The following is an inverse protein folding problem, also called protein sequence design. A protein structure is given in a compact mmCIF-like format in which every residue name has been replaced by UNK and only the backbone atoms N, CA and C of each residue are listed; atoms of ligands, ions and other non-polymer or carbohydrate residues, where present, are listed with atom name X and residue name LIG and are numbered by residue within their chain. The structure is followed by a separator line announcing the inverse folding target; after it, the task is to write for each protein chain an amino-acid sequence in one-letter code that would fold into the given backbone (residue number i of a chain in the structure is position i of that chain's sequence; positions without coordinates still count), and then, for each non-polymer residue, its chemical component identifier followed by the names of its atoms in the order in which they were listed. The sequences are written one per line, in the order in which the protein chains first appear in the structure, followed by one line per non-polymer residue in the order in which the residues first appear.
data_IF_165155238765
#
_entry.id   IF_165155238765
#
_cell.length_a   1.000
_cell.length_b   1.000
_cell.length_c   1.000
_cell.angle_alpha   90.00
_cell.angle_beta   90.00
_cell.angle_gamma   90.00
#
_symmetry.space_group_name_H-M   'P 1'
#
loop_
_entity.id
_entity.type
_entity.pdbx_description
1 polymer ?
#
# COMPACT_ATOMS: atom_id res chain seq x y z
N UNK A 1 -10.14 28.42 -15.50
CA UNK A 1 -9.10 28.08 -14.35
C UNK A 1 -9.92 29.19 -13.23
N UNK A 2 -10.33 28.57 -11.58
CA UNK A 2 -10.37 29.30 -10.37
C UNK A 2 -9.49 29.32 -9.88
N UNK A 3 -8.94 30.71 -9.35
CA UNK A 3 -7.90 31.29 -8.55
C UNK A 3 -7.94 30.57 -7.20
N UNK A 4 -6.46 30.53 -6.76
CA UNK A 4 -6.25 30.15 -5.24
C UNK A 4 -6.55 28.46 -5.03
N UNK A 5 -6.85 27.71 -6.35
CA UNK A 5 -7.14 26.31 -6.57
C UNK A 5 -6.35 25.87 -6.87
N UNK A 6 -5.54 24.70 -6.30
CA UNK A 6 -4.43 23.15 -6.39
C UNK A 6 -5.46 22.63 -6.96
N UNK A 7 -5.32 21.82 -7.93
CA UNK A 7 -5.47 20.79 -8.28
C UNK A 7 -4.17 19.44 -8.12
N UNK A 8 -4.43 18.37 -7.31
CA UNK A 8 -3.42 17.66 -7.32
C UNK A 8 -3.74 16.43 -7.30
N UNK A 9 -2.69 16.12 -7.93
CA UNK A 9 -2.72 14.30 -8.67
C UNK A 9 -1.82 13.23 -8.39
N UNK A 10 -2.37 12.43 -7.15
CA UNK A 10 -1.46 11.39 -7.02
C UNK A 10 -1.19 10.16 -7.37
N UNK A 11 -0.52 9.70 -7.78
CA UNK A 11 0.49 8.34 -8.77
C UNK A 11 0.99 7.23 -7.54
N UNK A 12 0.36 6.24 -7.93
CA UNK A 12 1.26 4.75 -7.19
C UNK A 12 1.02 4.45 -5.87
N UNK A 13 1.42 4.58 -4.92
CA UNK A 13 0.67 3.88 -4.10
C UNK A 13 0.21 4.56 -2.77
N UNK A 14 -0.36 3.92 -1.77
CA UNK A 14 -0.77 4.41 -0.06
C UNK A 14 0.28 5.59 0.81
N UNK A 15 1.15 5.04 0.07
CA UNK A 15 2.29 6.24 0.69
C UNK A 15 2.39 7.53 -0.35
N UNK A 16 2.14 7.62 -1.36
CA UNK A 16 1.95 8.93 -2.29
C UNK A 16 0.75 9.51 -1.39
N UNK A 17 -0.23 8.91 -1.55
CA UNK A 17 -1.50 9.36 -0.59
C UNK A 17 -1.10 10.03 0.07
N UNK A 18 -0.90 9.43 1.67
CA UNK A 18 -0.56 10.33 2.72
C UNK A 18 0.41 11.08 2.05
N UNK A 19 1.03 11.48 1.53
CA UNK A 19 2.36 12.26 1.28
C UNK A 19 1.09 13.89 0.80
N UNK A 20 0.56 13.03 -0.35
CA UNK A 20 -0.20 14.47 -1.03
C UNK A 20 -1.92 14.72 0.27
N UNK A 21 -2.33 14.10 0.73
CA UNK A 21 -2.66 14.33 2.40
C UNK A 21 -2.23 15.75 3.06
N UNK A 22 -1.01 15.20 3.04
CA UNK A 22 -0.17 16.17 4.28
C UNK A 22 -0.04 17.30 3.36
N UNK A 23 0.17 17.61 2.47
CA UNK A 23 0.41 18.80 1.41
C UNK A 23 -0.69 19.71 0.99
N UNK A 24 -1.85 18.62 1.14
CA UNK A 24 -3.26 19.55 0.25
C UNK A 24 -3.70 20.09 2.04
N UNK A 25 -3.80 19.29 3.10
CA UNK A 25 -3.88 20.34 4.57
C UNK A 25 -2.93 21.53 4.16
N UNK A 26 -1.48 21.65 4.25
CA UNK A 26 -0.82 22.68 4.45
C UNK A 26 -1.04 23.90 3.58
N UNK A 27 -1.66 23.26 2.14
CA UNK A 27 -1.97 24.36 1.16
C UNK A 27 -3.32 24.95 1.70
N UNK A 28 -4.20 24.07 2.18
CA UNK A 28 -5.20 24.42 3.05
C UNK A 28 -5.48 25.98 3.52
N UNK A 29 -4.45 25.35 4.81
CA UNK A 29 -4.31 26.25 6.12
C UNK A 29 -3.59 27.63 5.21
N UNK A 30 -2.76 27.66 4.06
CA UNK A 30 -2.33 29.00 3.49
C UNK A 30 -3.09 29.68 2.55
N UNK A 31 -4.61 29.39 2.57
CA UNK A 31 -5.79 29.81 1.90
C UNK A 31 -5.96 29.34 0.33
N UNK A 32 -5.31 28.23 0.14
CA UNK A 32 -5.75 27.62 -1.28
C UNK A 32 -6.67 26.56 -0.96
N UNK A 33 -7.70 26.30 -2.45
CA UNK A 33 -8.89 25.49 -2.24
C UNK A 33 -8.11 23.82 -2.61
N UNK A 34 -8.11 22.76 -2.13
CA UNK A 34 -7.34 21.92 -2.66
C UNK A 34 -8.57 21.17 -3.29
N UNK A 35 -8.40 20.17 -4.37
CA UNK A 35 -9.21 19.29 -5.54
C UNK A 35 -8.09 18.24 -5.95
N UNK A 36 -8.21 16.69 -5.51
CA UNK A 36 -7.57 15.88 -5.54
C UNK A 36 -8.24 14.70 -6.49
N UNK A 37 -7.03 14.35 -7.49
CA UNK A 37 -7.30 13.68 -8.48
C UNK A 37 -9.14 13.77 -9.74
N UNK A 38 -9.12 15.10 -9.90
CA UNK A 38 -10.44 15.82 -10.10
C UNK A 38 -10.65 15.40 -11.78
N UNK A 39 -11.54 13.96 -12.02
CA UNK A 39 -11.84 14.47 -13.75
C UNK A 39 -11.79 15.61 -13.94
N UNK A 40 -12.15 16.43 -14.16
CA UNK A 40 -11.81 17.46 -14.71
C UNK A 40 -11.33 18.70 -14.17
N UNK A 41 -9.72 19.05 -14.02
CA UNK A 41 -9.47 19.93 -13.21
C UNK A 41 -9.39 21.20 -13.70
N UNK A 42 -9.20 22.24 -12.48
CA UNK A 42 -9.94 23.59 -12.84
C UNK A 42 -8.46 24.91 -12.27
N UNK A 43 -8.14 23.62 -11.40
CA UNK A 43 -7.07 25.22 -10.53
C UNK A 43 -6.18 25.74 -11.71
N UNK A 44 -5.80 27.00 -11.12
CA UNK A 44 -4.40 27.65 -12.03
C UNK A 44 -3.45 27.57 -11.15
N UNK A 45 -3.05 26.38 -10.34
CA UNK A 45 -1.83 25.58 -9.92
C UNK A 45 -2.07 23.89 -10.28
N UNK A 46 -1.29 23.02 -10.52
CA UNK A 46 -1.61 21.81 -10.59
C UNK A 46 -0.10 20.96 -10.08
N UNK A 47 -0.09 20.13 -9.06
CA UNK A 47 1.12 19.49 -8.23
C UNK A 47 0.80 18.44 -8.48
N UNK A 48 1.62 17.34 -8.98
CA UNK A 48 2.07 16.06 -9.63
C UNK A 48 2.53 15.10 -8.93
N UNK A 49 2.30 14.26 -7.60
CA UNK A 49 2.98 13.61 -7.04
C UNK A 49 2.77 11.92 -7.64
N UNK A 50 4.48 12.03 -8.15
CA UNK A 50 4.59 11.04 -8.98
C UNK A 50 4.85 9.45 -8.54
N UNK A 51 4.97 8.49 -9.01
CA UNK A 51 5.22 7.51 -8.61
C UNK A 51 6.76 6.59 -10.02
N UNK A 52 7.83 6.46 -8.92
CA UNK A 52 9.16 6.12 -9.73
C UNK A 52 9.18 4.61 -9.64
N UNK A 53 8.22 3.55 -9.09
CA UNK A 53 8.73 2.34 -8.82
C UNK A 53 9.11 1.20 -9.60
N UNK A 54 7.88 1.59 -10.19
CA UNK A 54 8.22 0.78 -11.71
C UNK A 54 8.11 0.81 -12.97
N UNK A 55 8.51 0.63 -13.83
CA UNK A 55 8.42 1.00 -15.38
C UNK A 55 7.03 1.44 -15.95
N UNK A 56 5.87 0.56 -15.48
CA UNK A 56 4.58 1.23 -16.07
C UNK A 56 4.50 2.13 -15.40
N UNK A 57 4.42 2.40 -13.68
CA UNK A 57 4.00 3.35 -12.94
C UNK A 57 4.88 4.87 -13.68
N UNK A 58 5.98 4.88 -13.98
CA UNK A 58 6.83 5.56 -14.36
C UNK A 58 6.61 6.48 -15.64
N UNK A 59 5.71 5.54 -17.05
CA UNK A 59 5.55 5.49 -17.80
C UNK A 59 4.01 6.55 -18.13
N UNK A 60 2.98 5.93 -17.01
CA UNK A 60 1.84 6.41 -16.54
C UNK A 60 2.16 7.95 -15.65
N UNK A 61 3.20 7.97 -14.69
CA UNK A 61 3.51 9.24 -14.47
C UNK A 61 4.41 10.46 -15.38
N UNK A 62 4.60 9.73 -16.73
CA UNK A 62 5.47 10.92 -17.71
C UNK A 62 4.24 10.92 -18.24
N UNK A 63 3.41 10.46 -18.79
CA UNK A 63 2.34 10.69 -19.58
C UNK A 63 1.02 11.64 -18.83
N UNK A 64 0.51 11.46 -17.66
CA UNK A 64 0.48 12.48 -16.91
C UNK A 64 0.75 13.97 -17.02
N UNK A 65 1.76 13.96 -16.51
CA UNK A 65 2.83 14.88 -16.63
C UNK A 65 2.70 15.70 -18.02
N UNK A 66 3.02 14.63 -19.16
CA UNK A 66 2.77 15.52 -20.37
C UNK A 66 1.08 16.07 -21.17
N UNK A 67 0.02 15.40 -20.29
CA UNK A 67 -1.04 15.71 -20.04
C UNK A 67 -1.47 17.09 -19.83
N UNK A 68 -0.64 17.50 -18.46
CA UNK A 68 -0.66 18.71 -17.93
C UNK A 68 0.11 19.74 -18.23
N UNK A 69 0.97 19.41 -19.13
CA UNK A 69 1.79 20.64 -20.21
C UNK A 69 0.72 20.53 -21.33
N UNK A 70 0.05 19.80 -21.68
CA UNK A 70 -0.58 20.62 -22.76
C UNK A 70 -1.68 21.35 -22.40
N UNK A 71 -2.62 20.58 -21.07
CA UNK A 71 -3.38 21.89 -20.61
C UNK A 71 -2.64 23.39 -20.34
N UNK A 72 -1.41 23.24 -19.84
CA UNK A 72 -0.91 24.44 -19.62
C UNK A 72 -0.55 25.43 -20.91
N UNK A 73 0.02 24.97 -21.79
CA UNK A 73 -0.08 25.41 -22.88
C UNK A 73 -1.07 26.07 -23.80
N UNK A 74 -2.22 25.44 -23.53
CA UNK A 74 -3.79 25.26 -23.79
C UNK A 74 -4.72 26.85 -23.25
N UNK A 75 -3.54 27.49 -22.23
CA UNK A 75 -3.94 28.16 -21.25
C UNK A 75 -4.65 27.98 -20.14
N UNK A 76 -4.95 26.85 -20.15
CA UNK A 76 -6.07 26.34 -18.88
C UNK A 76 -5.07 25.88 -17.74
N UNK A 77 -3.88 26.58 -17.53
CA UNK A 77 -3.47 26.25 -15.69
C UNK A 77 -2.11 27.26 -16.20
N UNK A 78 -1.78 27.76 -14.90
CA UNK A 78 -0.78 29.02 -15.17
C UNK A 78 0.66 28.06 -14.53
N UNK A 79 0.43 27.26 -13.18
CA UNK A 79 1.99 26.80 -12.63
C UNK A 79 1.59 25.08 -12.51
N UNK A 80 2.39 24.54 -13.15
CA UNK A 80 2.43 23.31 -13.12
C UNK A 80 4.19 22.43 -12.27
N UNK A 81 3.97 22.04 -11.00
CA UNK A 81 4.89 21.77 -9.87
C UNK A 81 5.06 20.14 -10.31
N UNK A 82 5.79 18.93 -10.15
CA UNK A 82 6.01 18.00 -10.36
C UNK A 82 7.04 17.22 -8.95
N UNK A 83 6.53 16.60 -8.40
CA UNK A 83 7.49 16.18 -6.94
C UNK A 83 6.86 14.28 -7.13
N UNK A 84 7.38 14.07 -5.93
CA UNK A 84 7.52 12.41 -5.52
C UNK A 84 8.55 11.70 -5.96
N UNK A 85 7.97 10.37 -5.84
CA UNK A 85 9.49 8.97 -6.02
C UNK A 85 9.80 9.35 -7.78
N UNK A 86 9.17 9.41 -8.77
CA UNK A 86 9.78 10.04 -9.88
C UNK A 86 11.05 10.67 -9.87
N UNK A 87 10.52 11.87 -9.48
CA UNK A 87 10.86 13.00 -9.69
C UNK A 87 12.06 13.42 -8.22
N UNK A 88 12.40 12.49 -7.32
CA UNK A 88 13.11 11.66 -6.28
C UNK A 88 14.43 11.50 -7.17
N UNK A 89 14.05 10.19 -8.26
CA UNK A 89 15.07 9.71 -8.93
C UNK A 89 15.58 9.85 -10.10
N UNK A 90 14.81 10.85 -11.01
CA UNK A 90 15.59 11.55 -12.30
C UNK A 90 15.11 13.09 -12.54
N UNK A 91 15.72 13.10 -11.30
CA UNK A 91 14.89 15.21 -11.33
C UNK A 91 15.83 15.47 -12.66
N UNK A 92 17.04 15.16 -12.07
CA UNK A 92 18.18 16.36 -13.84
C UNK A 92 17.79 15.91 -15.03
N UNK A 93 17.25 14.44 -15.09
CA UNK A 93 17.01 14.17 -16.53
C UNK A 93 15.64 15.22 -16.90
N UNK A 94 14.35 14.86 -15.75
CA UNK A 94 13.40 15.51 -16.21
C UNK A 94 13.19 17.01 -16.16
N UNK A 95 13.93 17.82 -15.50
CA UNK A 95 14.31 19.07 -15.69
C UNK A 95 15.00 18.98 -17.29
N UNK A 96 15.64 18.64 -17.86
CA UNK A 96 16.05 18.73 -18.91
C UNK A 96 14.98 18.55 -20.19
N UNK A 97 14.29 17.55 -20.15
CA UNK A 97 13.49 17.14 -21.33
C UNK A 97 12.11 17.57 -20.98
N UNK A 98 11.57 18.14 -19.75
CA UNK A 98 10.57 18.52 -19.58
C UNK A 98 10.57 19.79 -18.88
N UNK A 99 11.04 21.32 -20.02
CA UNK A 99 11.08 22.58 -19.47
C UNK A 99 10.06 23.71 -19.67
N UNK A 100 8.60 22.77 -19.69
CA UNK A 100 7.60 23.10 -19.76
C UNK A 100 7.46 23.11 -18.11
N UNK A 101 7.12 22.42 -17.14
CA UNK A 101 7.02 22.20 -16.08
C UNK A 101 7.92 23.12 -15.04
N UNK A 102 6.94 24.19 -14.44
CA UNK A 102 7.77 24.99 -13.67
C UNK A 102 8.90 25.00 -12.76
N UNK A 103 8.79 23.46 -11.76
CA UNK A 103 9.82 22.95 -10.91
C UNK A 103 9.44 21.71 -10.46
N UNK A 104 10.60 20.81 -10.66
CA UNK A 104 10.60 19.63 -9.91
C UNK A 104 11.07 19.28 -8.63
N UNK A 105 10.37 18.93 -7.37
CA UNK A 105 10.71 18.56 -6.08
C UNK A 105 10.79 17.49 -6.20
N UNK A 106 12.05 16.46 -5.29
CA UNK A 106 12.10 15.52 -4.68
C UNK A 106 10.63 14.89 -3.77
N UNK A 107 10.71 13.97 -3.43
CA UNK A 107 9.61 13.27 -2.49
C UNK A 107 8.98 14.09 -1.20
N UNK A 108 10.57 14.52 -0.08
CA UNK A 108 10.67 15.38 0.68
C UNK A 108 10.68 16.62 0.77
N UNK A 109 10.44 17.24 -0.09
CA UNK A 109 10.70 18.93 -0.27
C UNK A 109 8.90 19.64 -0.30
N UNK A 110 8.54 19.02 -0.45
CA UNK A 110 7.28 20.23 0.05
C UNK A 110 7.17 21.31 0.77
N UNK A 111 8.47 21.34 1.96
CA UNK A 111 8.39 22.53 2.38
C UNK A 111 9.04 23.69 1.56
N UNK A 112 9.80 23.31 0.55
CA UNK A 112 10.28 24.13 -0.29
C UNK A 112 9.37 24.47 -1.21
N UNK A 113 8.00 23.83 -1.76
CA UNK A 113 7.43 24.38 -2.74
C UNK A 113 6.34 25.16 -2.20
N UNK A 114 6.21 24.93 -1.34
CA UNK A 114 5.48 26.04 -0.06
C UNK A 114 5.73 26.98 0.04
N UNK A 115 7.21 27.62 -0.09
CA UNK A 115 7.86 28.72 -0.26
C UNK A 115 8.36 29.19 -1.05
N UNK A 116 8.03 28.20 -2.57
CA UNK A 116 8.41 28.76 -3.49
C UNK A 116 7.05 29.37 -4.12
N UNK A 117 6.13 29.04 -3.22
CA UNK A 117 4.69 29.79 -3.56
C UNK A 117 4.20 30.57 -2.36
N UNK A 118 5.11 31.31 -1.77
CA UNK A 118 5.36 32.45 -1.18
C UNK A 118 4.66 32.51 0.23
N UNK A 119 4.51 31.07 0.86
CA UNK A 119 3.71 30.36 1.93
C UNK A 119 4.60 29.59 2.98
N UNK A 120 4.37 29.84 4.47
CA UNK A 120 5.20 28.97 5.41
C UNK A 120 4.64 27.36 5.61
N UNK A 121 5.38 26.61 5.84
CA UNK A 121 5.29 25.84 6.73
C UNK A 121 3.93 25.82 7.95
N UNK A 122 2.63 25.19 8.30
CA UNK A 122 2.21 25.10 9.38
C UNK A 122 2.53 23.73 10.27
N UNK A 123 2.93 24.27 11.01
CA UNK A 123 3.62 23.38 12.23
C UNK A 123 2.09 22.60 12.86
N UNK A 124 1.13 22.84 13.02
CA UNK A 124 0.26 22.83 13.96
C UNK A 124 -0.55 21.89 13.02
N UNK A 125 -0.93 21.21 11.91
CA UNK A 125 -1.29 19.93 11.50
C UNK A 125 -0.98 18.32 12.33
N UNK A 126 -0.64 18.49 13.22
CA UNK A 126 -0.56 17.31 13.82
C UNK A 126 -1.73 16.56 14.12
N UNK A 127 -1.89 15.56 13.30
CA UNK A 127 -3.22 14.51 13.52
C UNK A 127 -4.34 14.74 13.12
N UNK A 128 -3.98 15.69 11.54
CA UNK A 128 -5.03 16.27 11.15
C UNK A 128 -4.53 16.04 9.75
N UNK A 129 -5.07 15.75 8.43
CA UNK A 129 -4.99 15.38 7.06
C UNK A 129 -6.21 15.69 6.43
N UNK A 130 -5.79 16.12 5.47
CA UNK A 130 -6.88 16.36 4.26
C UNK A 130 -7.20 14.99 3.65
N UNK A 131 -8.40 14.36 4.48
CA UNK A 131 -8.36 12.75 4.33
C UNK A 131 -9.08 12.89 2.43
N UNK A 132 -8.29 12.09 2.03
CA UNK A 132 -8.92 11.57 0.27
C UNK A 132 -10.03 10.29 0.79
N UNK A 133 -9.02 9.21 1.09
CA UNK A 133 -10.17 8.23 1.01
C UNK A 133 -11.51 8.29 2.03
N UNK A 134 -12.35 7.15 1.46
CA UNK A 134 -13.55 7.12 2.50
C UNK A 134 -13.40 7.34 3.94
N UNK A 135 -13.92 8.18 4.68
CA UNK A 135 -14.06 8.99 6.19
C UNK A 135 -13.89 7.80 7.02
N UNK A 136 -13.95 6.81 6.98
CA UNK A 136 -14.20 5.26 7.77
C UNK A 136 -12.65 5.09 7.78
N UNK A 137 -11.70 4.88 6.64
CA UNK A 137 -10.64 4.35 6.97
C UNK A 137 -9.95 5.38 6.46
N UNK A 138 -8.01 5.01 7.20
CA UNK A 138 -7.05 5.92 6.34
C UNK A 138 -5.92 5.08 6.51
N UNK A 139 -4.97 5.48 5.97
CA UNK A 139 -3.46 4.94 6.05
C UNK A 139 -3.17 5.68 6.87
N UNK A 140 -2.36 5.11 8.09
CA UNK A 140 -1.14 5.59 8.57
C UNK A 140 0.41 5.16 8.26
N UNK A 141 1.36 5.94 7.47
CA UNK A 141 2.63 5.94 7.42
C UNK A 141 3.51 6.40 8.80
N UNK A 142 4.19 4.97 9.14
CA UNK A 142 4.84 4.88 10.21
C UNK A 142 5.92 5.53 10.30
N UNK A 143 6.80 5.40 8.98
CA UNK A 143 8.35 5.28 8.87
C UNK A 143 8.10 5.41 7.29
N UNK A 144 9.47 5.47 6.78
CA UNK A 144 9.89 6.05 5.10
C UNK A 144 11.51 5.46 5.31
N UNK A 145 11.58 5.17 3.93
CA UNK A 145 12.82 4.32 3.34
C UNK A 145 12.80 3.11 3.93
N UNK A 146 13.77 2.33 3.65
CA UNK A 146 14.13 0.42 3.71
C UNK A 146 15.49 0.63 3.67
N UNK A 147 16.12 -0.52 4.43
CA UNK A 147 17.54 -0.92 4.98
C UNK A 147 17.55 -2.73 4.38
N UNK A 148 16.24 -3.07 3.85
CA UNK A 148 16.64 -4.50 3.67
C UNK A 148 17.52 -4.58 2.32
N UNK A 149 17.67 -3.77 0.93
CA UNK A 149 18.29 -3.70 0.15
C UNK A 149 18.58 -5.21 -0.65
N UNK A 150 17.28 -5.42 -0.75
CA UNK A 150 16.66 -6.87 -1.91
C UNK A 150 16.83 -6.48 -2.99
N UNK A 151 17.58 -7.32 -4.04
CA UNK A 151 18.48 -6.98 -5.26
C UNK A 151 17.77 -6.18 -6.39
N UNK A 152 16.16 -6.78 -6.12
CA UNK A 152 15.82 -5.96 -7.44
C UNK A 152 15.16 -4.92 -7.23
N UNK A 153 14.89 -4.26 -5.64
CA UNK A 153 14.01 -2.84 -5.16
C UNK A 153 15.01 -1.90 -5.80
N UNK A 154 14.06 -1.58 -6.10
CA UNK A 154 14.25 0.50 -5.99
C UNK A 154 14.20 1.53 -5.24
N UNK A 155 13.70 0.94 -3.83
CA UNK A 155 13.28 1.82 -2.72
C UNK A 155 14.13 2.79 -1.78
N UNK A 156 15.61 2.34 -1.74
CA UNK A 156 16.31 2.72 -0.84
C UNK A 156 17.32 3.71 -1.83
N UNK A 157 17.03 3.46 -3.07
CA UNK A 157 17.63 4.32 -4.27
C UNK A 157 16.72 5.99 -4.47
N UNK A 158 15.10 5.87 -3.68
CA UNK A 158 14.22 6.79 -3.91
C UNK A 158 13.94 7.09 -2.06
N UNK A 159 13.74 6.06 -1.90
CA UNK A 159 13.33 6.90 -0.51
C UNK A 159 14.59 6.95 0.77
N UNK A 160 15.83 6.58 0.41
CA UNK A 160 17.12 6.73 1.32
C UNK A 160 16.98 5.47 2.23
N UNK A 161 17.67 5.53 3.48
CA UNK A 161 17.49 4.92 4.84
C UNK A 161 15.77 4.89 5.47
N UNK A 162 16.04 3.71 6.26
CA UNK A 162 14.92 3.29 7.45
C UNK A 162 14.86 4.83 7.98
N UNK A 163 13.71 5.63 8.10
CA UNK A 163 13.44 6.31 9.40
C UNK A 163 11.86 6.35 9.96
N UNK A 164 11.81 5.93 11.14
CA UNK A 164 10.84 5.79 11.98
C UNK A 164 10.84 6.92 12.57
N UNK A 165 8.88 7.36 12.30
CA UNK A 165 8.56 8.33 13.14
C UNK A 165 8.15 8.12 14.79
N UNK A 166 8.35 8.78 15.50
CA UNK A 166 8.13 8.89 16.96
C UNK A 166 6.67 8.45 17.37
N UNK A 167 7.11 7.56 18.24
CA UNK A 167 5.42 6.68 18.82
C UNK A 167 4.36 7.53 19.24
N UNK A 168 4.78 8.29 19.73
CA UNK A 168 3.87 9.22 20.38
C UNK A 168 3.27 10.20 18.99
N UNK A 169 4.10 10.28 18.26
CA UNK A 169 3.47 11.30 16.98
C UNK A 169 2.75 10.54 16.11
N UNK A 170 3.04 9.34 15.83
CA UNK A 170 1.52 8.26 15.43
C UNK A 170 0.84 8.11 15.98
N UNK A 171 0.56 7.81 17.31
CA UNK A 171 -0.55 7.82 18.10
C UNK A 171 -1.26 9.46 18.12
N UNK A 172 -1.03 10.12 18.30
CA UNK A 172 -1.45 11.89 18.30
C UNK A 172 -2.50 11.80 16.72
N UNK A 173 -1.64 11.66 15.91
CA UNK A 173 -1.87 11.29 14.08
C UNK A 173 -3.05 10.39 14.80
N UNK A 174 -3.12 9.18 15.41
CA UNK A 174 -4.68 8.08 14.84
C UNK A 174 -5.74 8.61 15.81
N UNK A 175 -5.23 9.65 17.30
CA UNK A 175 -6.11 10.52 17.81
C UNK A 175 -6.91 11.76 16.95
N UNK A 176 -6.47 11.96 16.30
CA UNK A 176 -6.89 13.27 15.60
C UNK A 176 -7.41 12.62 14.31
N UNK A 177 -7.45 11.20 13.37
CA UNK A 177 -7.95 10.73 13.22
C UNK A 177 -9.15 10.15 13.14
N UNK A 178 -9.43 9.52 14.52
CA UNK A 178 -10.52 9.11 15.32
C UNK A 178 -11.30 10.10 15.65
N UNK A 179 -10.87 11.32 15.98
CA UNK A 179 -11.82 12.40 16.07
C UNK A 179 -12.54 13.20 14.84
N UNK A 180 -12.06 12.46 13.67
CA UNK A 180 -12.50 13.21 12.40
C UNK A 180 -13.39 12.02 11.94
N UNK A 181 -13.30 10.86 12.94
CA UNK A 181 -14.71 9.75 12.32
C UNK A 181 -13.97 8.33 11.77
N UNK A 182 -12.91 8.42 11.37
CA UNK A 182 -11.83 7.22 11.20
C UNK A 182 -12.17 5.91 11.97
N UNK A 183 -12.30 4.46 11.60
CA UNK A 183 -12.41 3.83 12.20
C UNK A 183 -11.11 2.69 12.21
N UNK A 184 -11.09 2.11 10.89
CA UNK A 184 -9.70 1.84 10.87
C UNK A 184 -8.80 2.49 10.00
N UNK A 185 -7.74 1.69 10.18
CA UNK A 185 -6.17 2.08 10.11
C UNK A 185 -5.48 0.96 9.44
N UNK A 186 -5.17 1.36 8.16
CA UNK A 186 -3.88 1.23 7.61
C UNK A 186 -2.97 1.24 7.76
N UNK A 187 -1.67 0.38 8.33
CA UNK A 187 -0.68 0.81 8.75
C UNK A 187 0.49 0.25 7.68
N UNK A 188 1.01 1.53 7.39
CA UNK A 188 1.97 1.41 5.91
C UNK A 188 3.22 2.28 6.18
N UNK A 189 4.46 1.18 5.76
CA UNK A 189 6.02 1.57 5.40
C UNK A 189 6.44 0.80 4.56
N UNK A 190 7.44 0.67 3.98
CA UNK A 190 7.73 -0.32 3.45
C UNK A 190 8.89 -1.40 3.95
N UNK A 191 9.06 -1.55 4.81
CA UNK A 191 8.83 -2.55 5.82
C UNK A 191 8.57 -2.15 7.31
N UNK A 192 7.45 -3.20 7.32
CA UNK A 192 6.79 -2.71 8.44
C UNK A 192 7.81 -3.39 10.07
N UNK A 193 8.09 -4.48 9.92
CA UNK A 193 8.49 -4.98 10.98
C UNK A 193 10.21 -4.48 11.41
N UNK A 194 10.45 -3.46 10.90
CA UNK A 194 12.04 -2.91 11.03
C UNK A 194 11.77 -1.34 12.59
N UNK A 195 10.36 -1.45 11.89
CA UNK A 195 9.88 0.39 12.63
C UNK A 195 10.60 0.10 14.09
N UNK A 196 11.55 1.18 14.15
CA UNK A 196 11.89 1.48 15.95
C UNK A 196 13.51 1.09 16.00
N UNK A 197 14.07 0.28 14.99
CA UNK A 197 15.15 -0.30 14.97
C UNK A 197 16.16 0.79 14.84
N UNK A 198 16.18 1.83 14.16
CA UNK A 198 16.34 3.36 14.02
C UNK A 198 16.73 4.13 14.99
N UNK A 199 15.98 3.46 15.86
CA UNK A 199 15.85 4.68 16.98
C UNK A 199 16.71 4.23 18.53
N UNK A 200 16.51 2.95 18.81
CA UNK A 200 17.44 2.45 19.90
C UNK A 200 17.91 1.20 19.56
N UNK A 201 17.99 0.01 18.73
CA UNK A 201 18.20 -0.88 17.98
C UNK A 201 16.95 -1.83 18.13
N UNK A 202 15.93 -1.90 18.38
CA UNK A 202 15.16 -2.46 18.95
C UNK A 202 13.75 -2.38 17.96
N UNK A 203 12.81 -3.44 17.97
CA UNK A 203 11.52 -3.41 16.99
C UNK A 203 10.58 -2.71 18.08
N UNK A 204 9.84 -1.67 17.70
CA UNK A 204 8.78 -0.97 18.47
C UNK A 204 7.33 -0.97 17.71
N UNK A 205 7.76 -2.07 16.86
CA UNK A 205 6.14 -2.17 16.17
C UNK A 205 5.24 -2.93 17.04
N UNK A 206 5.29 -3.84 17.75
CA UNK A 206 4.67 -4.40 18.89
C UNK A 206 3.90 -3.56 19.79
N UNK A 207 4.81 -2.59 20.52
CA UNK A 207 4.41 -1.36 21.29
C UNK A 207 3.44 -0.73 20.64
N UNK A 208 3.63 0.21 19.30
CA UNK A 208 3.33 0.77 18.71
C UNK A 208 1.45 0.63 18.34
N UNK A 209 1.44 -0.64 18.07
CA UNK A 209 0.42 -1.10 17.22
C UNK A 209 -0.62 -1.62 18.77
N UNK A 210 -0.20 -2.42 20.28
CA UNK A 210 -0.65 -2.46 21.24
C UNK A 210 -1.08 -1.41 21.81
N UNK A 211 -0.54 -0.31 21.84
CA UNK A 211 -1.00 1.28 22.25
C UNK A 211 -2.08 1.66 21.47
N UNK A 212 -1.87 1.55 20.13
CA UNK A 212 -2.93 2.14 19.02
C UNK A 212 -3.91 1.56 19.01
N UNK A 213 -4.29 0.15 19.06
CA UNK A 213 -5.34 -0.60 20.01
C UNK A 213 -6.14 -0.39 20.70
N UNK A 214 -5.40 0.26 22.12
CA UNK A 214 -6.13 0.68 23.09
C UNK A 214 -6.58 2.37 22.86
N UNK A 215 -6.52 2.54 21.71
CA UNK A 215 -7.00 4.16 21.30
C UNK A 215 -8.43 3.95 21.24
N UNK A 216 -9.23 4.89 22.20
CA UNK A 216 -10.85 4.57 21.86
C UNK A 216 -11.46 5.28 20.85
N UNK A 217 -11.98 4.69 19.50
CA UNK A 217 -12.80 4.70 18.54
C UNK A 217 -11.69 3.60 17.69
N UNK A 218 -10.95 3.28 17.91
CA UNK A 218 -10.29 2.32 17.09
C UNK A 218 -11.15 1.02 16.74
N UNK A 219 -11.14 0.95 15.91
CA UNK A 219 -11.82 -0.60 15.27
C UNK A 219 -11.53 -1.11 14.58
N UNK A 220 -10.64 -1.38 14.03
CA UNK A 220 -9.52 -2.33 12.92
C UNK A 220 -7.86 -1.03 12.73
N UNK A 221 -7.29 -2.37 13.21
CA UNK A 221 -6.02 -2.09 12.99
C UNK A 221 -5.54 -2.86 11.71
N UNK A 222 -5.18 -2.74 10.30
CA UNK A 222 -4.54 -3.62 9.36
C UNK A 222 -3.04 -3.51 9.35
N UNK A 223 -1.96 -4.58 9.13
CA UNK A 223 -0.57 -4.54 9.06
C UNK A 223 -0.43 -4.95 7.51
N UNK A 224 0.71 -4.01 7.20
CA UNK A 224 0.91 -4.41 5.54
C UNK A 224 2.48 -3.99 5.18
N UNK A 225 2.56 -4.59 4.61
CA UNK A 225 4.73 -4.90 3.77
C UNK A 225 5.33 -5.63 5.24
N UNK A 226 4.76 -6.37 5.49
CA UNK A 226 5.89 -7.28 6.77
C UNK A 226 6.57 -8.16 5.75
N UNK A 227 8.25 -8.26 6.53
CA UNK A 227 9.19 -8.93 6.06
C UNK A 227 9.72 -10.37 6.72
N UNK A 228 9.86 -11.09 6.18
CA UNK A 228 10.11 -12.35 6.80
C UNK A 228 11.27 -12.77 7.71
N UNK A 229 12.39 -12.04 7.28
CA UNK A 229 14.06 -12.53 8.39
C UNK A 229 13.44 -11.37 9.26
N UNK A 230 13.73 -11.99 10.52
CA UNK A 230 13.95 -11.21 11.98
C UNK A 230 12.70 -10.59 11.90
N UNK A 231 11.30 -11.48 11.59
CA UNK A 231 10.10 -11.60 12.02
C UNK A 231 9.73 -10.84 13.46
N UNK A 232 9.32 -9.62 14.55
CA UNK A 232 9.33 -9.54 15.47
C UNK A 232 7.67 -11.10 16.01
N UNK A 233 7.92 -12.20 17.02
CA UNK A 233 7.18 -13.04 17.06
C UNK A 233 6.35 -12.51 18.04
N UNK A 234 6.63 -11.57 18.68
CA UNK A 234 5.52 -10.65 19.88
C UNK A 234 4.68 -9.99 19.59
N UNK A 235 4.47 -9.73 17.99
CA UNK A 235 3.33 -9.21 16.96
C UNK A 235 2.35 -9.99 17.35
N UNK A 236 2.56 -11.24 16.86
CA UNK A 236 1.18 -12.73 16.75
C UNK A 236 0.55 -12.41 18.26
N UNK A 237 1.08 -12.45 19.14
CA UNK A 237 0.41 -12.50 20.54
C UNK A 237 -0.61 -10.78 20.63
N UNK A 238 -0.14 -9.91 19.71
CA UNK A 238 -0.83 -8.74 19.77
C UNK A 238 -1.68 -9.01 18.69
N UNK A 239 -1.58 -9.51 17.63
CA UNK A 239 -2.62 -9.75 16.69
C UNK A 239 -3.85 -10.67 17.13
N UNK A 240 -3.27 -11.74 17.83
CA UNK A 240 -4.37 -12.10 18.52
C UNK A 240 -4.83 -12.24 19.77
N UNK A 241 -4.83 -11.06 20.75
CA UNK A 241 -5.20 -10.65 21.47
C UNK A 241 -6.43 -9.65 21.83
N UNK A 242 -5.70 -8.90 20.82
CA UNK A 242 -6.12 -7.36 20.57
C UNK A 242 -7.78 -7.36 19.35
N UNK A 243 -8.70 -7.66 19.93
CA UNK A 243 -9.95 -8.09 18.85
C UNK A 243 -10.00 -6.96 17.21
N UNK A 244 -9.59 -5.78 17.72
CA UNK A 244 -9.96 -4.64 16.46
C UNK A 244 -8.10 -4.65 16.13
N UNK A 245 -7.23 -5.37 15.70
CA UNK A 245 -6.45 -5.65 15.41
C UNK A 245 -6.72 -6.92 14.48
N UNK A 246 -6.69 -6.33 12.92
CA UNK A 246 -7.62 -7.68 11.83
C UNK A 246 -5.86 -8.72 12.22
N UNK A 247 -6.98 -9.85 11.62
CA UNK A 247 -6.50 -11.09 11.81
C UNK A 247 -6.04 -11.46 9.88
N UNK A 248 -4.99 -10.56 10.01
CA UNK A 248 -4.62 -10.15 8.48
C UNK A 248 -3.26 -9.53 8.86
N UNK A 249 -1.98 -10.31 8.00
CA UNK A 249 -1.08 -10.10 7.87
C UNK A 249 0.02 -9.97 6.24
N UNK A 250 0.26 -8.67 5.74
CA UNK A 250 0.90 -9.01 4.20
C UNK A 250 1.98 -8.95 4.50
N UNK A 251 2.84 -10.10 4.23
CA UNK A 251 4.15 -10.25 4.57
C UNK A 251 4.71 -11.08 2.99
N UNK A 252 5.54 -10.00 2.43
CA UNK A 252 6.15 -10.39 1.33
C UNK A 252 7.01 -11.55 0.69
N UNK A 253 7.05 -12.46 0.78
CA UNK A 253 7.62 -13.65 0.71
C UNK A 253 8.81 -13.69 -0.49
N UNK A 254 8.39 -13.22 -1.74
CA UNK A 254 8.79 -13.14 -2.76
C UNK A 254 9.11 -14.04 -3.76
N UNK A 255 9.61 -15.08 -3.06
CA UNK A 255 10.20 -16.68 -3.59
C UNK A 255 9.81 -17.55 -2.44
N UNK A 256 10.71 -18.75 -3.01
CA UNK A 256 10.42 -20.45 -1.46
C UNK A 256 11.94 -20.72 -1.82
N UNK A 257 12.59 -21.09 -3.48
CA UNK A 257 13.71 -21.44 -2.88
C UNK A 257 14.96 -21.06 -2.69
N UNK A 258 15.92 -21.70 -1.98
CA UNK A 258 17.09 -20.87 -1.59
C UNK A 258 18.20 -20.61 -2.44
N UNK A 259 18.18 -20.84 -3.45
CA UNK A 259 18.51 -19.87 -4.56
C UNK A 259 18.37 -18.87 -4.83
N UNK A 260 17.18 -18.62 -5.29
CA UNK A 260 16.33 -17.57 -5.69
C UNK A 260 16.53 -16.50 -4.27
N UNK A 261 16.05 -16.99 -2.92
CA UNK A 261 15.91 -16.01 -1.79
C UNK A 261 17.36 -15.26 -1.68
N UNK A 262 18.76 -16.26 -1.71
CA UNK A 262 19.86 -15.70 -1.83
C UNK A 262 20.29 -14.88 -3.17
N UNK A 263 19.84 -14.83 -3.96
CA UNK A 263 19.86 -14.47 -5.50
C UNK A 263 19.38 -12.76 -5.31
N UNK A 264 17.99 -12.99 -4.50
CA UNK A 264 17.05 -11.93 -3.92
C UNK A 264 17.45 -11.33 -3.37
N UNK A 265 19.03 -11.52 -2.26
CA UNK A 265 19.40 -10.73 -0.97
C UNK A 265 18.34 -10.55 -0.19
N UNK A 266 17.50 -12.01 0.25
CA UNK A 266 16.26 -12.11 0.90
C UNK A 266 16.96 -12.52 2.43
N UNK A 267 17.75 -12.83 2.54
CA UNK A 267 18.05 -13.06 3.99
C UNK A 267 17.64 -14.05 4.82
N UNK A 268 16.48 -14.61 4.18
CA UNK A 268 16.07 -16.06 4.85
C UNK A 268 15.94 -17.20 3.96
N UNK A 269 15.69 -18.45 4.68
CA UNK A 269 15.87 -19.70 3.93
C UNK A 269 14.49 -19.53 4.24
N UNK A 270 13.85 -21.08 3.10
CA UNK A 270 13.28 -21.87 2.53
C UNK A 270 12.66 -22.65 3.99
N UNK A 271 13.71 -23.07 4.72
CA UNK A 271 12.70 -23.41 5.91
C UNK A 271 12.55 -22.21 6.98
N UNK A 272 13.48 -21.43 7.24
CA UNK A 272 12.60 -20.60 7.93
C UNK A 272 12.00 -19.44 7.88
N UNK A 273 11.56 -19.79 6.70
CA UNK A 273 9.87 -19.32 5.83
C UNK A 273 9.25 -20.23 6.28
N UNK A 274 9.15 -21.64 6.15
CA UNK A 274 7.98 -22.44 6.35
C UNK A 274 7.84 -22.15 7.56
N UNK A 275 8.66 -22.24 8.94
CA UNK A 275 8.51 -22.18 10.24
C UNK A 275 7.89 -21.16 10.54
N UNK A 276 8.32 -19.45 10.25
CA UNK A 276 7.89 -18.69 10.49
C UNK A 276 6.10 -18.48 9.93
N UNK A 277 5.88 -19.25 8.55
CA UNK A 277 4.05 -19.49 8.13
C UNK A 277 3.57 -20.40 9.45
N UNK A 278 4.16 -21.67 9.51
CA UNK A 278 3.32 -22.46 10.90
C UNK A 278 3.35 -21.95 12.01
N UNK A 279 4.51 -20.88 12.70
CA UNK A 279 4.22 -20.23 13.97
C UNK A 279 3.07 -19.48 13.44
N UNK A 280 3.43 -18.39 12.41
CA UNK A 280 1.95 -17.17 12.35
C UNK A 280 0.37 -18.51 12.83
N UNK A 281 0.47 -19.01 11.81
CA UNK A 281 -0.97 -19.90 12.25
C UNK A 281 -1.01 -20.42 13.19
N UNK A 282 -0.08 -20.98 14.03
CA UNK A 282 -0.59 -21.31 15.56
C UNK A 282 -0.61 -20.64 16.12
N UNK A 283 0.04 -19.43 16.39
CA UNK A 283 -0.19 -18.21 17.41
C UNK A 283 -1.61 -17.86 17.05
N UNK A 284 -2.26 -17.47 15.90
CA UNK A 284 -2.89 -16.66 15.35
C UNK A 284 -3.93 -17.55 14.54
N UNK A 285 -4.90 -18.12 15.07
CA UNK A 285 -5.54 -19.37 14.37
C UNK A 285 -6.49 -18.73 13.73
N UNK A 286 -7.15 -18.65 12.15
CA UNK A 286 -7.30 -18.30 10.86
C UNK A 286 -7.12 -16.63 10.74
N UNK A 287 -5.78 -16.25 10.55
CA UNK A 287 -5.41 -15.05 9.87
C UNK A 287 -5.07 -15.80 8.65
N UNK A 288 -5.34 -14.52 8.11
CA UNK A 288 -5.42 -14.42 6.86
C UNK A 288 -3.92 -14.26 5.94
N UNK A 289 -3.17 -14.84 5.67
CA UNK A 289 -1.86 -14.38 5.26
C UNK A 289 -1.68 -13.76 3.59
N UNK A 290 -1.51 -12.16 3.40
CA UNK A 290 -1.22 -11.97 2.29
C UNK A 290 -0.19 -11.93 1.80
N UNK A 291 0.40 -12.59 0.58
CA UNK A 291 1.79 -12.67 0.14
C UNK A 291 1.99 -11.89 -1.35
N UNK A 292 3.19 -11.48 -1.41
CA UNK A 292 3.88 -11.17 -3.45
C UNK A 292 4.77 -11.94 -3.33
N UNK A 293 4.82 -12.36 -4.57
CA UNK A 293 5.66 -13.29 -5.15
C UNK A 293 6.49 -13.09 -6.22
N UNK A 294 7.59 -13.15 -6.86
CA UNK A 294 7.92 -12.73 -7.39
C UNK A 294 8.95 -14.05 -8.58
N UNK A 295 8.32 -13.96 -10.07
CA UNK A 295 8.89 -14.94 -10.89
C UNK A 295 9.68 -13.93 -11.96
N UNK A 296 10.49 -15.04 -12.60
CA UNK A 296 11.41 -15.07 -13.62
C UNK A 296 12.91 -13.60 -13.00
N UNK A 297 13.12 -13.83 -12.25
CA UNK A 297 14.46 -13.17 -11.35
C UNK A 297 15.34 -13.90 -12.63
N UNK A 298 16.28 -13.00 -12.73
CA UNK A 298 17.57 -13.44 -13.31
C UNK A 298 18.31 -14.51 -12.40
N UNK A 299 18.38 -15.82 -13.33
CA UNK A 299 18.81 -17.05 -12.81
C UNK A 299 17.90 -18.17 -12.47
N UNK A 300 16.58 -18.01 -12.19
CA UNK A 300 15.82 -18.55 -12.20
C UNK A 300 15.52 -19.91 -12.97
N UNK A 301 15.53 -21.16 -12.24
CA UNK A 301 15.47 -22.50 -13.44
C UNK A 301 14.40 -22.93 -12.97
N UNK A 302 13.45 -23.83 -14.12
CA UNK A 302 12.55 -24.43 -14.08
C UNK A 302 12.27 -24.99 -12.93
N UNK A 303 13.35 -25.63 -12.17
CA UNK A 303 13.23 -26.52 -10.78
C UNK A 303 13.23 -25.01 -9.63
N UNK A 304 13.55 -23.97 -9.60
CA UNK A 304 13.28 -23.23 -8.60
C UNK A 304 11.85 -22.81 -8.84
N UNK A 305 11.28 -22.46 -9.91
CA UNK A 305 9.79 -22.46 -10.37
C UNK A 305 9.03 -23.76 -9.84
N UNK A 306 9.21 -25.36 -10.16
CA UNK A 306 8.38 -25.74 -9.20
C UNK A 306 7.88 -26.14 -8.49
N UNK A 307 9.42 -25.75 -7.34
CA UNK A 307 9.27 -25.60 -6.11
C UNK A 307 8.59 -24.36 -5.47
N UNK A 308 8.46 -23.07 -6.24
CA UNK A 308 7.39 -22.25 -6.12
C UNK A 308 6.27 -22.32 -6.37
N UNK A 309 5.64 -23.44 -7.12
CA UNK A 309 4.24 -23.77 -7.22
C UNK A 309 3.62 -24.42 -6.40
N UNK A 310 4.87 -25.61 -5.85
CA UNK A 310 4.51 -26.49 -4.47
C UNK A 310 4.31 -25.89 -3.43
N UNK A 311 5.31 -24.63 -3.05
CA UNK A 311 5.24 -24.30 -2.17
C UNK A 311 3.73 -23.35 -2.14
N UNK A 312 3.33 -22.45 -3.37
CA UNK A 312 1.75 -22.04 -3.17
C UNK A 312 0.57 -22.89 -3.03
N UNK A 313 0.73 -23.98 -3.53
CA UNK A 313 -0.29 -25.18 -3.47
C UNK A 313 -0.35 -26.19 -1.83
N UNK A 314 1.00 -25.75 -1.18
CA UNK A 314 0.96 -26.15 0.01
C UNK A 314 0.45 -25.29 1.21
N UNK A 315 1.06 -24.01 0.50
CA UNK A 315 1.03 -23.10 1.88
C UNK A 315 -0.19 -22.49 1.82
N UNK A 316 -1.03 -22.50 0.64
CA UNK A 316 -2.50 -22.28 0.43
C UNK A 316 -2.89 -20.64 1.24
N UNK A 317 -2.51 -19.55 0.74
CA UNK A 317 -2.11 -18.06 1.09
C UNK A 317 -3.66 -17.85 0.46
N UNK A 318 -4.54 -17.22 1.90
CA UNK A 318 -5.53 -16.71 1.63
C UNK A 318 -5.85 -15.24 0.30
N UNK A 319 -4.68 -14.66 0.39
CA UNK A 319 -4.31 -13.71 -0.53
C UNK A 319 -2.86 -14.05 -1.50
N UNK A 320 -2.54 -13.74 -2.44
CA UNK A 320 -1.62 -13.60 -3.23
C UNK A 320 -1.38 -13.04 -4.30
N UNK A 321 -0.43 -12.00 -4.67
CA UNK A 321 -0.31 -11.36 -5.96
C UNK A 321 1.52 -11.86 -6.45
N UNK A 322 1.28 -11.77 -7.48
CA UNK A 322 2.52 -12.62 -8.20
C UNK A 322 2.84 -11.14 -9.23
N UNK A 323 3.98 -10.86 -9.33
CA UNK A 323 4.71 -10.27 -10.68
C UNK A 323 5.59 -10.89 -11.41
N UNK A 324 5.95 -10.66 -13.10
CA UNK A 324 7.39 -10.58 -13.31
C UNK A 324 8.22 -10.31 -13.12
N UNK A 325 9.36 -10.42 -12.81
CA UNK A 325 10.78 -9.71 -13.16
C UNK A 325 11.08 -8.42 -14.35
N UNK A 326 10.71 -6.92 -13.84
CA UNK A 326 10.87 -6.31 -14.00
C UNK A 326 12.51 -5.08 -13.85
N UNK A 327 13.48 -5.32 -15.15
CA UNK A 327 14.67 -4.71 -14.38
C UNK A 327 14.71 -3.11 -14.25
N UNK A 328 14.95 -2.73 -13.15
CA UNK A 328 15.32 -1.62 -12.44
C UNK A 328 16.55 -0.52 -12.52
N UNK A 329 16.69 -0.31 -13.17
CA UNK A 329 17.89 0.93 -13.02
C UNK A 329 18.31 1.14 -11.68
N UNK A 330 20.36 1.02 -11.96
CA UNK A 330 20.59 1.25 -10.60
C UNK A 330 20.49 0.38 -9.38
N UNK A 331 19.73 -0.39 -9.42
CA UNK A 331 19.48 -1.83 -8.28
C UNK A 331 20.91 -2.71 -8.18
N UNK A 332 20.78 -3.59 -7.42
CA UNK A 332 21.78 -4.72 -7.44
C UNK A 332 21.55 -5.43 -8.37
N UNK A 333 20.50 -6.16 -8.64
CA UNK A 333 20.28 -6.66 -9.90
C UNK A 333 20.50 -6.26 -11.09
N UNK A 334 19.90 -5.12 -11.32
CA UNK A 334 20.23 -4.49 -12.71
C UNK A 334 22.31 -4.56 -12.93
N UNK A 335 22.79 -4.24 -12.11
CA UNK A 335 24.54 -4.02 -11.92
C UNK A 335 25.17 -5.53 -11.52
N UNK A 336 24.69 -6.75 -11.34
CA UNK A 336 25.21 -7.77 -11.24
C UNK A 336 24.90 -8.69 -11.82
N UNK A 337 23.63 -8.46 -12.06
CA UNK A 337 22.97 -10.22 -13.18
C UNK A 337 22.25 -9.59 -14.63
N UNK A 338 22.76 -10.52 -15.10
CA UNK A 338 21.88 -10.52 -16.58
C UNK A 338 20.58 -10.93 -16.52
N UNK A 339 19.21 -9.98 -17.25
CA UNK A 339 18.33 -10.40 -17.46
C UNK A 339 18.23 -11.61 -18.49
N UNK A 340 18.43 -13.07 -17.53
CA UNK A 340 18.85 -14.14 -18.95
C UNK A 340 17.00 -15.00 -18.76
N UNK A 341 16.17 -14.58 -18.20
CA UNK A 341 14.79 -15.06 -18.05
C UNK A 341 14.00 -14.79 -19.40
N UNK A 342 13.65 -15.37 -20.98
CA UNK A 342 12.89 -14.57 -21.52
C UNK A 342 11.42 -13.95 -21.35
N UNK A 343 10.91 -12.98 -21.60
CA UNK A 343 9.67 -12.45 -21.05
C UNK A 343 8.78 -13.48 -21.57
N UNK A 344 8.74 -14.49 -22.42
CA UNK A 344 7.55 -15.10 -22.71
C UNK A 344 7.63 -16.03 -21.49
N UNK A 345 8.67 -16.72 -20.99
CA UNK A 345 8.82 -17.49 -19.72
C UNK A 345 8.37 -17.15 -18.83
N UNK A 346 8.39 -15.67 -18.40
CA UNK A 346 8.30 -15.07 -17.17
C UNK A 346 6.99 -15.03 -16.93
N UNK A 347 5.92 -14.10 -18.22
CA UNK A 347 4.73 -14.13 -18.53
C UNK A 347 4.11 -16.05 -18.43
N UNK A 348 4.66 -16.61 -18.56
CA UNK A 348 3.90 -18.33 -18.66
C UNK A 348 4.10 -19.13 -17.32
N UNK A 349 4.92 -18.07 -16.74
CA UNK A 349 5.12 -18.44 -15.08
C UNK A 349 4.24 -17.89 -14.58
N UNK A 350 3.97 -16.55 -14.88
CA UNK A 350 3.17 -15.78 -13.88
C UNK A 350 1.50 -15.74 -13.93
N UNK A 351 1.25 -16.49 -15.26
CA UNK A 351 0.23 -17.24 -15.54
C UNK A 351 -0.69 -18.12 -14.78
N UNK A 352 0.67 -19.09 -14.36
CA UNK A 352 0.03 -20.44 -14.16
C UNK A 352 0.78 -20.48 -12.90
N UNK A 353 1.55 -19.60 -12.30
CA UNK A 353 1.08 -19.17 -10.84
C UNK A 353 -0.36 -18.81 -10.26
N UNK A 354 -0.64 -17.69 -11.09
CA UNK A 354 -2.10 -17.02 -10.22
C UNK A 354 -2.88 -17.59 -11.03
N UNK A 355 -2.89 -19.14 -11.82
CA UNK A 355 -3.77 -19.95 -12.00
C UNK A 355 -3.97 -20.86 -10.51
N UNK A 356 -2.66 -21.33 -9.84
CA UNK A 356 -2.93 -22.11 -8.77
C UNK A 356 -4.03 -21.29 -8.22
N UNK A 357 -3.69 -20.23 -7.62
CA UNK A 357 -3.92 -19.11 -6.66
C UNK A 357 -5.24 -19.22 -6.74
N UNK A 358 -5.82 -18.92 -7.88
CA UNK A 358 -7.19 -18.69 -8.17
C UNK A 358 -7.77 -19.87 -7.40
N UNK A 359 -7.51 -20.85 -8.02
CA UNK A 359 -8.90 -22.48 -7.71
C UNK A 359 -8.28 -22.18 -5.96
N UNK A 360 -7.06 -21.93 -5.42
CA UNK A 360 -7.15 -21.83 -3.72
C UNK A 360 -7.91 -20.94 -3.25
N UNK A 361 -7.96 -19.59 -3.86
CA UNK A 361 -8.65 -18.50 -3.40
C UNK A 361 -10.12 -19.04 -3.51
N UNK A 362 -10.67 -19.24 -4.74
CA UNK A 362 -12.27 -20.29 -4.90
C UNK A 362 -12.60 -21.24 -3.96
N UNK A 363 -11.80 -22.09 -3.33
CA UNK A 363 -11.96 -23.23 -2.70
C UNK A 363 -11.84 -22.02 -0.87
N UNK A 364 -11.20 -21.22 -0.57
CA UNK A 364 -10.93 -20.93 0.76
C UNK A 364 -12.46 -19.48 0.86
N UNK A 365 -12.67 -19.32 -0.01
CA UNK A 365 -14.00 -18.41 -0.43
C UNK A 365 -15.01 -19.08 -0.12
N UNK A 366 -15.36 -20.03 -0.97
CA UNK A 366 -16.44 -21.20 -0.03
C UNK A 366 -16.95 -21.79 0.78
N UNK A 367 -15.50 -21.98 1.51
CA UNK A 367 -15.79 -22.36 2.95
C UNK A 367 -16.09 -21.05 4.00
N UNK A 368 -16.38 -19.94 3.63
CA UNK A 368 -17.18 -18.93 4.17
C UNK A 368 -18.43 -18.73 4.01
N UNK A 369 -19.23 -19.87 2.99
CA UNK A 369 -20.66 -19.58 2.50
C UNK A 369 -21.36 -20.23 3.91
N UNK A 370 -22.31 -19.55 4.62
CA UNK A 370 -23.05 -19.97 5.35
C UNK A 370 -22.30 -19.59 7.37
N UNK A 371 -21.34 -18.85 6.94
CA UNK A 371 -20.73 -18.29 8.45
C UNK A 371 -20.73 -16.67 7.88
N UNK A 372 -21.51 -16.15 9.46
CA UNK A 372 -21.28 -14.95 9.91
C UNK A 372 -19.72 -13.88 10.20
N UNK A 373 -19.72 -12.89 9.36
CA UNK A 373 -18.84 -12.11 9.50
C UNK A 373 -18.78 -10.28 10.08
N UNK A 374 -18.45 -9.95 10.90
CA UNK A 374 -18.35 -8.33 10.97
C UNK A 374 -17.97 -7.56 9.94
N UNK A 375 -18.52 -7.09 9.01
CA UNK A 375 -18.49 -6.28 7.98
C UNK A 375 -18.56 -4.98 7.95
N UNK A 376 -17.28 -3.72 7.35
CA UNK A 376 -17.99 -2.58 7.36
C UNK A 376 -17.98 -2.04 5.84
N UNK A 377 -19.58 -1.33 5.81
CA UNK A 377 -19.38 -0.90 4.79
C UNK A 377 -18.87 0.40 3.96
N UNK A 378 -18.39 0.21 2.81
CA UNK A 378 -17.39 0.88 1.96
C UNK A 378 -17.81 1.87 0.89
N UNK A 379 -18.74 1.32 0.01
CA UNK A 379 -19.42 2.22 -0.54
C UNK A 379 -21.08 1.98 -0.92
N UNK A 380 -21.94 2.42 -2.23
CA UNK A 380 -23.12 1.54 -2.68
C UNK A 380 -22.92 2.22 -3.78
N UNK A 381 -22.63 1.15 -4.48
CA UNK A 381 -22.62 0.76 -6.41
C UNK A 381 -23.67 -0.19 -6.80
N UNK A 382 -24.36 1.06 -7.88
CA UNK A 382 -25.64 0.02 -8.40
C UNK A 382 -26.70 -0.62 -7.54
N UNK A 383 -26.96 -1.51 -7.04
CA UNK A 383 -27.76 -2.52 -6.63
C UNK A 383 -27.20 -3.08 -5.01
N UNK A 384 -26.00 -2.68 -5.04
CA UNK A 384 -25.15 -3.46 -4.00
C UNK A 384 -24.78 -2.55 -2.84
N UNK A 385 -24.53 -2.54 -1.65
CA UNK A 385 -23.49 -1.97 -1.01
C UNK A 385 -22.18 -2.91 -0.52
N UNK A 386 -21.31 -2.48 -1.04
CA UNK A 386 -20.10 -2.81 -0.86
C UNK A 386 -19.20 -2.74 0.76
N UNK A 387 -18.73 -4.03 0.63
CA UNK A 387 -17.97 -3.78 1.64
C UNK A 387 -16.49 -4.83 2.08
N UNK A 388 -16.48 -4.96 3.38
CA UNK A 388 -15.07 -5.72 3.69
C UNK A 388 -15.51 -6.27 4.96
N UNK A 389 -14.96 -7.63 5.00
CA UNK A 389 -14.79 -8.10 6.55
C UNK A 389 -13.20 -7.81 7.40
N UNK A 390 -12.57 -8.27 8.22
CA UNK A 390 -11.01 -7.88 8.69
C UNK A 390 -10.40 -8.31 8.12
N UNK A 391 -10.59 -9.29 7.05
CA UNK A 391 -9.51 -10.61 6.11
C UNK A 391 -9.38 -9.61 4.95
N UNK A 392 -9.93 -8.34 4.82
CA UNK A 392 -9.69 -7.95 3.37
C UNK A 392 -9.56 -6.48 3.27
N UNK A 393 -8.14 -5.75 2.76
CA UNK A 393 -8.01 -4.49 2.58
C UNK A 393 -8.65 -3.59 1.73
N UNK A 394 -8.96 -2.86 1.76
CA UNK A 394 -9.25 -1.51 1.07
C UNK A 394 -8.45 -1.24 -0.61
N UNK A 395 -9.30 -1.64 -1.46
CA UNK A 395 -9.09 -1.82 -2.74
C UNK A 395 -8.07 -2.63 -3.30
N UNK A 396 -7.78 -3.68 -2.80
CA UNK A 396 -6.89 -4.61 -3.23
C UNK A 396 -7.06 -6.24 -2.98
N UNK A 397 -7.97 -5.99 -2.02
CA UNK A 397 -8.68 -7.43 -2.00
C UNK A 397 -10.41 -7.65 -2.15
N UNK A 398 -10.46 -8.81 -1.89
CA UNK A 398 -11.79 -9.28 -2.11
C UNK A 398 -12.88 -8.45 -1.88
N UNK A 399 -14.12 -8.25 -1.91
CA UNK A 399 -15.48 -8.06 -1.50
C UNK A 399 -16.55 -8.51 -0.80
N UNK A 400 -17.71 -7.77 0.07
CA UNK A 400 -18.46 -8.72 0.32
C UNK A 400 -19.53 -7.58 -0.13
N UNK A 401 -20.64 -8.03 -1.23
CA UNK A 401 -21.64 -7.74 -1.74
C UNK A 401 -22.79 -7.82 -1.02
N UNK A 402 -23.88 -7.11 -0.97
CA UNK A 402 -24.72 -6.88 -0.22
C UNK A 402 -26.36 -6.32 -0.71
N UNK A 403 -27.01 -6.90 -0.95
CA UNK A 403 -28.12 -6.60 -2.06
C UNK A 403 -28.85 -5.13 -1.16
N UNK A 404 -29.35 -4.47 -1.93
CA UNK A 404 -29.64 -2.95 -1.53
C UNK A 404 -30.93 -3.05 -1.32
N UNK A 405 -31.28 -3.79 -1.47
CA UNK A 405 -33.49 -4.25 -2.55
C UNK A 405 -33.92 -4.60 -1.05
N UNK A 406 -33.41 -4.86 0.43
CA UNK A 406 -34.21 -5.09 1.42
C UNK A 406 -33.83 -4.44 2.72
N UNK A 407 -32.47 -3.52 2.67
CA UNK A 407 -32.55 -3.21 3.82
C UNK A 407 -31.85 -1.80 3.06
N UNK A 408 -32.00 -0.62 4.03
CA UNK A 408 -30.71 0.78 4.11
C UNK A 408 -29.74 0.45 4.71
N UNK A 409 -28.28 0.39 4.51
CA UNK A 409 -27.44 0.32 5.34
C UNK A 409 -26.19 1.88 4.98
N UNK A 410 -25.80 2.09 6.23
CA UNK A 410 -24.34 3.41 6.41
C UNK A 410 -23.26 3.03 5.85
N UNK A 411 -22.56 3.88 5.05
CA UNK A 411 -21.59 3.76 4.56
C UNK A 411 -20.73 3.81 6.14
N UNK A 412 -19.55 3.40 6.43
CA UNK A 412 -18.74 3.69 7.38
C UNK A 412 -19.00 2.53 8.54
N UNK A 413 -20.20 2.24 8.70
CA UNK A 413 -21.09 1.23 9.65
C UNK A 413 -20.65 -0.11 9.77
N UNK A 414 -20.01 -0.90 10.61
CA UNK A 414 -20.39 -2.03 10.72
C UNK A 414 -21.64 -2.97 10.63
N UNK A 415 -21.67 -4.07 10.19
CA UNK A 415 -22.74 -5.19 10.16
C UNK A 415 -22.53 -6.27 10.19
N UNK A 416 -22.80 -7.03 10.88
CA UNK A 416 -22.73 -8.49 10.98
C UNK A 416 -23.76 -9.20 9.75
N UNK A 417 -23.13 -9.79 8.95
CA UNK A 417 -23.18 -10.41 7.69
C UNK A 417 -23.02 -12.05 6.94
N UNK A 418 -24.41 -12.63 7.47
CA UNK A 418 -24.40 -14.14 6.77
C UNK A 418 -23.95 -14.30 5.16
N UNK A 419 -22.91 -14.87 4.91
CA UNK A 419 -22.53 -14.71 3.26
C UNK A 419 -23.41 -16.47 2.89
N UNK A 420 -23.93 -15.30 2.23
CA UNK A 420 -25.05 -16.81 1.50
C UNK A 420 -24.22 -17.46 -0.04
N UNK A 421 -23.04 -16.76 -0.54
CA UNK A 421 -22.57 -16.96 -1.84
C UNK A 421 -21.52 -16.79 -2.07
N UNK A 422 -20.27 -17.23 -3.08
CA UNK A 422 -19.30 -16.47 -3.03
C UNK A 422 -18.72 -16.66 -4.51
N UNK A 423 -18.03 -16.50 -5.61
CA UNK A 423 -17.31 -16.44 -6.26
C UNK A 423 -15.73 -16.77 -6.22
N UNK A 424 -15.11 -16.39 -7.46
CA UNK A 424 -13.73 -16.93 -8.06
C UNK A 424 -12.82 -15.85 -6.19
N UNK A 425 -13.41 -14.80 -6.36
CA UNK A 425 -12.52 -13.45 -5.01
C UNK A 425 -13.93 -13.52 -4.52
N UNK A 426 -15.09 -12.44 -4.53
CA UNK A 426 -16.29 -11.79 -3.81
C UNK A 426 -16.78 -12.86 -3.34
N UNK A 427 -17.43 -12.26 -2.04
CA UNK A 427 -18.32 -12.76 -1.66
C UNK A 427 -19.48 -12.18 -1.23
N UNK A 428 -20.66 -12.66 -1.58
CA UNK A 428 -22.47 -12.34 -1.25
C UNK A 428 -23.15 -12.39 0.08
N UNK A 429 -23.43 -11.78 0.39
CA UNK A 429 -24.24 -12.10 2.10
C UNK A 429 -25.29 -10.90 1.98
N UNK A 430 -26.19 -11.19 3.35
CA UNK A 430 -27.22 -10.56 3.64
C UNK A 430 -27.06 -10.31 5.36
N UNK A 431 -27.77 -9.59 5.81
CA UNK A 431 -27.49 -8.64 7.43
C UNK A 431 -28.20 -9.30 7.78
N UNK A 432 -27.46 -9.87 8.80
CA UNK A 432 -28.12 -10.46 9.89
C UNK A 432 -29.22 -9.80 11.13
N UNK A 433 -30.16 -9.97 11.62
CA UNK A 433 -31.17 -9.22 12.00
C UNK A 433 -30.52 -8.78 13.40
#
# INVERSE_FOLDING_TARGET
MKKNQIDIVTMGCSKNLVDSELIMKQFEENGFHCTHDAKRPQGEIAVINTCGFIEAAKEESINTILEFINRKKNGQLNKLYVMGCLSQRYKDELEAELPEVDKFYGKFNYKQLLTDLGKADVPACNGVRHLTTPRHYAYVKIAEGCDRHCAYCAIPLITGRHHSRPVEEVLDEVRGLVAQGVKEFQIIEQELTYYGVDLDGKHHITELISRMADIEGVEWIRLHYAYPNQFPLDLLDVIAEKPNVCKYLDIAFQHISDHMLDRMRRHVSKQETLDLIAEIRRRVPGIHLRTTLLVGFPGETDEDFEELKEFVAEARFERMGAFSYSEEEGTYSAKHYKDDVPEDVKQARLDELMAIQQGISEELEAKKVGKTFKVIIDRKEGEYYIGRTEFCSPEVDPEVLISSAEKSLRVGKFYDVCITDSDEFDLFGEVVQ
#
